data_IF_054406493961
#
_entry.id   IF_054406493961
#
_cell.length_a   1.000
_cell.length_b   1.000
_cell.length_c   1.000
_cell.angle_alpha   90.00
_cell.angle_beta   90.00
_cell.angle_gamma   90.00
#
_symmetry.space_group_name_H-M   'P 1'
#
loop_
_entity.id
_entity.type
_entity.pdbx_description
1 polymer ?
#
# COMPACT_ATOMS: atom_id res chain seq x y z
N UNK A 1 29.03 -20.32 -1.41
CA UNK A 1 28.24 -19.90 -1.96
C UNK A 1 27.52 -18.85 -0.53
N UNK A 2 27.63 -17.81 -1.08
CA UNK A 2 26.82 -16.45 -0.16
C UNK A 2 25.94 -15.97 -0.38
N UNK A 3 24.69 -16.45 -0.15
CA UNK A 3 23.82 -15.93 -0.12
C UNK A 3 23.12 -14.45 0.11
N UNK A 4 22.77 -14.34 -1.33
CA UNK A 4 22.98 -12.25 -0.91
C UNK A 4 22.12 -11.99 0.46
N UNK A 5 21.83 -10.77 0.87
CA UNK A 5 21.36 -10.28 2.15
C UNK A 5 19.89 -10.37 1.82
N UNK A 6 19.33 -10.29 0.86
CA UNK A 6 18.29 -10.27 0.25
C UNK A 6 17.62 -11.55 -0.07
N UNK A 7 16.87 -11.93 0.52
CA UNK A 7 16.36 -13.27 -0.16
C UNK A 7 15.94 -13.68 -1.62
N UNK A 8 16.67 -14.87 -1.96
CA UNK A 8 16.09 -14.74 -3.45
C UNK A 8 15.00 -15.63 -3.72
N UNK A 9 13.85 -14.84 -3.33
CA UNK A 9 12.63 -15.67 -3.92
C UNK A 9 11.76 -15.16 -4.82
N UNK A 10 12.11 -14.03 -5.40
CA UNK A 10 11.74 -13.68 -6.63
C UNK A 10 12.54 -13.21 -8.01
N UNK A 11 11.73 -14.06 -9.14
CA UNK A 11 12.61 -13.54 -10.63
C UNK A 11 12.21 -12.27 -10.71
N UNK A 12 13.24 -11.36 -11.21
CA UNK A 12 13.48 -9.75 -11.10
C UNK A 12 13.75 -9.59 -12.85
N UNK A 13 13.43 -8.95 -13.25
CA UNK A 13 13.44 -8.44 -14.38
C UNK A 13 14.46 -7.60 -14.29
N UNK A 14 15.27 -6.73 -15.61
CA UNK A 14 16.32 -5.72 -15.75
C UNK A 14 15.94 -4.34 -15.19
N UNK A 15 14.96 -4.03 -15.07
CA UNK A 15 13.68 -2.56 -14.97
C UNK A 15 14.46 -2.22 -13.39
N UNK A 16 15.12 -1.27 -13.18
CA UNK A 16 15.74 -0.84 -12.15
C UNK A 16 15.56 0.77 -11.82
N UNK A 17 13.80 0.89 -11.33
CA UNK A 17 12.95 2.34 -11.40
C UNK A 17 13.40 3.00 -10.05
N UNK A 18 14.11 4.28 -10.41
CA UNK A 18 14.39 5.23 -8.75
C UNK A 18 13.86 6.39 -8.78
N UNK A 19 13.07 6.62 -9.97
CA UNK A 19 11.82 7.78 -9.62
C UNK A 19 10.38 7.39 -10.57
N UNK A 20 9.23 7.63 -9.76
CA UNK A 20 7.86 7.83 -10.29
C UNK A 20 7.53 8.99 -11.07
N UNK A 21 6.84 9.15 -11.79
CA UNK A 21 6.15 10.39 -12.75
C UNK A 21 4.72 10.22 -13.19
N UNK A 22 4.02 9.94 -12.28
CA UNK A 22 2.39 9.85 -13.06
C UNK A 22 2.25 8.43 -13.49
N UNK A 23 2.14 7.73 -14.77
CA UNK A 23 2.31 6.86 -15.13
C UNK A 23 3.44 5.83 -15.85
N UNK A 24 4.36 6.74 -15.32
CA UNK A 24 5.90 6.02 -15.64
C UNK A 24 6.90 6.03 -14.56
N UNK A 25 7.58 4.51 -14.93
CA UNK A 25 8.49 4.67 -14.25
C UNK A 25 9.77 5.14 -14.52
N UNK A 26 11.08 5.41 -13.94
CA UNK A 26 12.24 6.39 -14.46
C UNK A 26 13.55 5.29 -13.97
N UNK A 27 14.03 4.57 -14.62
CA UNK A 27 15.17 3.89 -14.10
C UNK A 27 16.44 4.75 -14.16
N UNK A 28 17.25 3.92 -13.62
CA UNK A 28 18.27 4.88 -13.00
C UNK A 28 19.51 5.41 -14.55
N UNK A 29 19.04 4.46 -15.34
CA UNK A 29 20.30 5.49 -16.99
C UNK A 29 18.98 6.53 -17.31
N UNK A 30 17.79 7.00 -16.73
CA UNK A 30 16.73 7.64 -17.17
C UNK A 30 15.74 7.17 -18.02
N UNK A 31 15.83 6.05 -18.84
CA UNK A 31 15.13 5.59 -19.42
C UNK A 31 13.61 5.47 -19.12
N UNK A 32 12.49 6.18 -19.86
CA UNK A 32 10.78 6.15 -19.09
C UNK A 32 10.11 4.73 -19.61
N UNK A 33 9.66 3.85 -18.69
CA UNK A 33 9.06 2.97 -19.08
C UNK A 33 7.47 3.49 -18.47
N UNK A 34 6.46 3.24 -19.65
CA UNK A 34 5.21 3.23 -19.23
C UNK A 34 4.51 2.18 -18.98
N UNK A 35 4.15 3.07 -17.42
CA UNK A 35 3.70 1.12 -16.77
C UNK A 35 2.50 0.69 -16.61
N UNK A 36 2.49 -0.55 -17.18
CA UNK A 36 0.87 -0.83 -16.74
C UNK A 36 0.82 -1.89 -16.65
N UNK A 37 1.59 -2.39 -15.53
CA UNK A 37 1.66 -3.58 -14.39
C UNK A 37 1.26 -2.67 -12.97
N UNK A 38 1.41 -1.59 -12.45
CA UNK A 38 0.56 -0.97 -11.64
C UNK A 38 1.01 -1.23 -10.39
N UNK A 39 2.46 -1.94 -10.07
CA UNK A 39 3.19 -2.56 -9.09
C UNK A 39 1.98 -4.13 -8.63
N UNK A 40 1.68 -4.36 -9.66
CA UNK A 40 0.93 -5.70 -9.54
C UNK A 40 -0.68 -5.00 -9.06
N UNK A 41 -0.68 -4.01 -9.59
CA UNK A 41 -2.58 -3.52 -9.32
C UNK A 41 -2.59 -2.68 -8.02
N UNK A 42 -1.43 -2.18 -7.75
CA UNK A 42 -1.09 -1.25 -6.18
C UNK A 42 -1.13 -0.04 -6.70
N UNK A 43 -0.59 0.75 -7.81
CA UNK A 43 -0.17 1.97 -7.64
C UNK A 43 -1.30 2.76 -8.83
N UNK A 44 -2.75 2.13 -7.89
CA UNK A 44 -3.93 2.94 -8.77
C UNK A 44 -4.26 4.15 -9.05
N UNK A 45 -3.41 5.20 -8.75
CA UNK A 45 -3.57 6.63 -8.75
C UNK A 45 -1.79 7.08 -9.66
N UNK A 46 -1.55 6.18 -9.96
CA UNK A 46 0.08 5.82 -10.72
C UNK A 46 1.23 6.56 -9.45
N UNK A 47 2.18 6.66 -9.94
CA UNK A 47 3.32 7.15 -9.04
C UNK A 47 3.52 8.73 -8.50
N UNK A 48 3.94 8.74 -7.42
CA UNK A 48 4.22 9.90 -6.89
C UNK A 48 3.15 11.34 -6.77
N UNK A 49 1.79 10.53 -6.79
CA UNK A 49 0.41 11.18 -6.93
C UNK A 49 0.25 12.35 -5.95
N UNK A 50 0.59 13.49 -6.56
CA UNK A 50 0.38 14.90 -5.25
C UNK A 50 -0.04 15.21 -4.51
N UNK A 51 -1.72 14.17 -4.46
CA UNK A 51 -2.68 14.37 -2.99
C UNK A 51 -2.18 13.43 -2.37
N UNK A 52 -1.93 12.14 -2.99
CA UNK A 52 -1.41 10.78 -2.12
C UNK A 52 -0.40 11.13 -1.25
N UNK A 53 0.68 11.75 -2.14
CA UNK A 53 2.00 12.29 -0.76
C UNK A 53 1.94 13.44 -0.35
N UNK A 54 0.87 14.59 -0.66
CA UNK A 54 0.81 15.40 0.44
C UNK A 54 -0.14 15.20 1.49
N UNK A 55 -0.63 14.22 1.68
CA UNK A 55 -1.48 13.47 2.62
C UNK A 55 -0.79 12.07 3.64
N UNK A 56 0.14 11.90 3.02
CA UNK A 56 1.12 11.27 3.79
C UNK A 56 2.21 11.89 4.19
N UNK A 57 2.25 12.86 3.76
CA UNK A 57 3.35 14.11 4.95
C UNK A 57 2.58 14.53 5.93
N UNK A 58 1.67 14.91 5.42
CA UNK A 58 0.72 15.82 6.41
C UNK A 58 0.68 14.87 7.96
N UNK A 59 -0.32 13.93 7.71
CA UNK A 59 -0.11 12.83 8.53
C UNK A 59 1.39 12.17 9.54
N UNK A 60 2.22 12.12 8.07
CA UNK A 60 4.07 12.19 9.21
C UNK A 60 4.70 12.77 9.71
N UNK A 61 3.75 14.08 9.67
CA UNK A 61 4.71 14.98 10.46
C UNK A 61 3.40 15.53 11.77
N UNK A 62 2.44 14.73 11.77
CA UNK A 62 1.67 14.29 13.03
C UNK A 62 1.58 13.77 13.63
N UNK A 63 1.23 12.38 13.04
CA UNK A 63 1.61 11.14 13.96
C UNK A 63 1.37 9.70 13.22
N UNK A 64 2.63 9.48 13.31
CA UNK A 64 2.48 7.65 12.38
C UNK A 64 1.88 6.81 12.73
N UNK A 65 2.28 6.37 13.96
CA UNK A 65 1.57 4.95 14.67
C UNK A 65 1.32 5.22 16.14
N UNK A 66 0.03 4.67 16.39
CA UNK A 66 -0.43 4.33 18.08
C UNK A 66 -0.83 2.95 18.02
N UNK A 67 -1.15 2.51 18.80
CA UNK A 67 -0.95 0.79 19.05
C UNK A 67 -2.65 0.74 19.00
N UNK A 68 -3.72 -0.58 18.59
CA UNK A 68 -5.15 -0.32 18.73
C UNK A 68 -6.10 0.12 20.43
N UNK A 69 -4.60 -0.03 21.12
CA UNK A 69 -5.04 0.84 22.96
C UNK A 69 -6.02 1.86 22.84
N UNK A 70 -5.60 3.07 21.70
CA UNK A 70 -6.07 4.39 21.55
C UNK A 70 -6.77 3.91 20.95
N UNK A 71 -8.33 5.30 20.51
CA UNK A 71 -8.82 5.56 19.69
C UNK A 71 -8.26 6.60 18.81
N UNK A 72 -8.56 6.53 17.10
CA UNK A 72 -8.19 6.56 16.49
C UNK A 72 -9.00 7.30 15.07
N UNK A 73 -9.16 8.91 15.40
CA UNK A 73 -10.00 9.38 14.69
C UNK A 73 -9.97 9.33 12.96
N UNK A 74 -8.99 9.26 12.83
CA UNK A 74 -8.63 8.74 10.93
C UNK A 74 -8.82 7.74 10.71
N UNK A 75 -8.94 6.40 11.62
CA UNK A 75 -9.31 5.30 11.09
C UNK A 75 -10.70 4.73 11.65
N UNK A 76 -11.39 5.49 12.32
CA UNK A 76 -13.06 5.38 12.45
C UNK A 76 -13.68 6.23 10.93
N UNK A 77 -12.99 7.94 11.12
CA UNK A 77 -13.47 8.17 9.75
C UNK A 77 -13.17 7.58 8.73
N UNK A 78 -12.43 6.56 8.27
CA UNK A 78 -12.28 5.45 7.26
C UNK A 78 -12.77 4.10 7.04
N UNK A 79 -13.04 4.28 7.91
CA UNK A 79 -13.91 2.54 8.48
C UNK A 79 -15.81 3.23 8.10
N UNK A 80 -15.86 4.37 8.58
CA UNK A 80 -17.76 4.67 8.14
C UNK A 80 -17.62 4.93 6.41
N UNK A 81 -16.47 5.13 5.74
CA UNK A 81 -16.65 5.98 4.76
C UNK A 81 -16.51 4.32 3.99
N UNK A 82 -15.83 3.03 4.30
CA UNK A 82 -15.98 1.95 3.68
C UNK A 82 -17.64 1.31 4.06
N UNK A 83 -18.41 1.80 4.82
CA UNK A 83 -19.36 1.24 5.44
C UNK A 83 -20.36 1.87 4.77
N UNK A 84 -20.00 3.06 4.39
CA UNK A 84 -21.29 3.46 3.84
C UNK A 84 -20.80 3.54 2.08
N UNK A 85 -20.04 2.66 1.55
CA UNK A 85 -19.84 2.78 -0.26
C UNK A 85 -19.92 1.10 0.30
N UNK A 86 -20.22 0.05 1.24
CA UNK A 86 -20.14 -1.45 0.73
C UNK A 86 -21.33 -1.74 1.53
N UNK A 87 -21.06 -3.24 1.10
CA UNK A 87 -22.43 -3.87 2.14
C UNK A 87 -22.22 -4.41 3.73
N UNK A 88 -21.01 -3.67 4.36
CA UNK A 88 -20.80 -4.54 5.42
C UNK A 88 -21.02 -2.72 6.81
N UNK A 89 -21.39 -3.64 7.69
CA UNK A 89 -21.93 -3.08 8.99
C UNK A 89 -20.46 -2.43 9.60
N UNK A 90 -19.31 -3.20 9.54
CA UNK A 90 -18.02 -3.29 10.00
C UNK A 90 -16.42 -3.38 9.33
N UNK A 91 -16.01 -3.05 9.87
CA UNK A 91 -14.49 -2.94 9.39
C UNK A 91 -13.21 -3.36 10.25
N UNK A 92 -12.31 -4.32 9.48
CA UNK A 92 -10.92 -4.35 10.35
C UNK A 92 -10.10 -3.99 9.83
N UNK A 93 -8.62 -3.25 10.00
CA UNK A 93 -7.87 -3.04 9.17
C UNK A 93 -6.63 -3.81 9.06
N UNK A 94 -6.03 -4.20 8.12
CA UNK A 94 -4.66 -4.97 8.50
C UNK A 94 -3.80 -4.08 7.31
N UNK A 95 -2.64 -4.75 7.40
CA UNK A 95 -1.34 -4.09 6.46
C UNK A 95 -1.41 -4.70 4.98
N UNK A 96 -1.56 -5.59 4.85
CA UNK A 96 -1.74 -6.70 3.90
C UNK A 96 -2.71 -7.50 2.96
N UNK A 97 -3.15 -7.89 2.06
CA UNK A 97 -3.98 -8.54 1.87
C UNK A 97 -4.37 -10.07 2.43
N UNK A 98 -3.09 -10.46 2.38
CA UNK A 98 -2.91 -11.74 3.26
C UNK A 98 -3.49 -12.16 4.51
N UNK A 99 -2.92 -10.71 5.40
CA UNK A 99 -3.82 -10.81 6.94
C UNK A 99 -4.97 -10.37 6.90
N UNK A 100 -5.39 -9.61 5.90
CA UNK A 100 -7.23 -9.46 5.89
C UNK A 100 -7.85 -10.79 5.55
N UNK A 101 -6.84 -11.60 4.27
CA UNK A 101 -7.75 -13.08 4.15
C UNK A 101 -7.40 -14.29 5.21
N UNK A 102 -6.31 -13.82 6.09
CA UNK A 102 -6.82 -14.47 7.31
C UNK A 102 -7.47 -14.70 8.76
N UNK A 103 -7.88 -12.89 8.74
CA UNK A 103 -8.68 -12.25 9.35
C UNK A 103 -10.10 -13.07 8.98
N UNK A 104 -10.66 -12.67 7.81
CA UNK A 104 -11.76 -12.97 7.26
C UNK A 104 -12.25 -14.90 7.56
N UNK A 105 -10.96 -15.63 6.76
CA UNK A 105 -11.15 -17.20 7.89
C UNK A 105 -11.05 -17.41 8.99
N UNK A 106 -10.74 -17.06 9.70
CA UNK A 106 -10.49 -16.82 11.56
C UNK A 106 -12.26 -16.16 11.65
N UNK A 107 -13.04 -15.21 10.78
CA UNK A 107 -14.30 -14.90 11.23
C UNK A 107 -14.96 -15.48 11.15
N UNK A 108 -15.12 -16.26 9.29
CA UNK A 108 -16.01 -17.37 8.96
C UNK A 108 -15.94 -18.05 10.11
N UNK A 109 -14.85 -18.89 10.74
CA UNK A 109 -15.03 -20.32 11.19
C UNK A 109 -15.72 -19.84 13.14
N UNK A 110 -15.24 -18.98 13.61
CA UNK A 110 -15.30 -18.63 14.79
C UNK A 110 -17.41 -18.79 15.23
#
# INVERSE_FOLDING_TARGET
MTITPLMPVYPRCGVRPVKGDHCHLIDEDGTRYLDFACGIAVNLLGHSHKGLIGAIQQQAATLMHVSNLYGSPQGEALAQKLVDKTFADTVFFTNSGAEAVETAIKTARA
#
